data_IF_712464304050
#
_entry.id   IF_712464304050
#
_cell.length_a   1.000
_cell.length_b   1.000
_cell.length_c   1.000
_cell.angle_alpha   90.00
_cell.angle_beta   90.00
_cell.angle_gamma   90.00
#
_symmetry.space_group_name_H-M   'P 1'
#
loop_
_entity.id
_entity.type
_entity.pdbx_description
1 polymer ?
#
# COMPACT_ATOMS: atom_id res chain seq x y z
N UNK A 1 -5.97 2.53 24.17
CA UNK A 1 -4.62 2.93 24.88
C UNK A 1 -5.08 3.52 26.59
N UNK A 2 -6.17 3.15 26.74
CA UNK A 2 -6.81 3.97 28.02
C UNK A 2 -6.68 3.17 29.24
N UNK A 3 -6.10 1.35 28.88
CA UNK A 3 -5.46 0.51 29.90
C UNK A 3 -4.11 1.08 30.22
N UNK A 4 -3.40 1.67 29.78
CA UNK A 4 -1.95 1.64 29.83
C UNK A 4 -2.25 3.46 30.95
N UNK A 5 -3.15 4.22 30.57
CA UNK A 5 -3.25 5.57 31.62
C UNK A 5 -3.75 5.35 32.56
N UNK A 6 -4.84 4.11 33.15
CA UNK A 6 -5.18 3.47 34.72
C UNK A 6 -4.19 2.85 34.92
N UNK A 7 -3.29 1.88 33.99
CA UNK A 7 -2.35 1.48 35.51
C UNK A 7 -0.60 2.52 35.43
N UNK A 8 -0.63 3.84 34.88
CA UNK A 8 0.19 4.56 34.93
C UNK A 8 -0.19 5.35 36.98
N UNK A 9 -2.01 5.75 36.42
CA UNK A 9 -2.37 6.31 37.08
C UNK A 9 -2.90 5.54 38.96
N UNK A 10 -2.18 4.06 38.82
CA UNK A 10 -2.48 2.89 39.28
C UNK A 10 -4.02 2.49 39.98
N UNK A 11 -5.06 2.68 38.81
CA UNK A 11 -6.71 2.51 38.97
C UNK A 11 -5.91 0.80 37.83
N UNK A 12 -5.73 -0.32 38.39
CA UNK A 12 -5.56 -1.58 38.30
C UNK A 12 -6.93 -2.25 37.52
N UNK A 13 -8.03 -1.82 38.46
CA UNK A 13 -9.27 -2.32 37.60
C UNK A 13 -9.90 -1.73 36.72
N UNK A 14 -9.55 -0.44 36.71
CA UNK A 14 -9.80 0.70 35.39
C UNK A 14 -8.97 -0.34 34.02
N UNK A 15 -7.95 -0.13 34.69
CA UNK A 15 -6.73 -1.12 33.24
C UNK A 15 -7.14 -2.30 33.05
N UNK A 16 -7.73 -3.12 33.82
CA UNK A 16 -7.78 -4.67 33.82
C UNK A 16 -9.20 -4.61 32.67
N UNK A 17 -10.05 -3.85 32.91
CA UNK A 17 -11.53 -3.55 32.37
C UNK A 17 -11.34 -3.35 30.73
N UNK A 18 -9.96 -2.24 30.14
CA UNK A 18 -10.19 -1.77 29.35
C UNK A 18 -9.10 -2.78 28.60
N UNK A 19 -8.49 -3.59 29.11
CA UNK A 19 -7.49 -4.85 28.77
C UNK A 19 -8.79 -5.57 27.90
N UNK A 20 -9.55 -6.02 28.83
CA UNK A 20 -10.50 -7.21 28.42
C UNK A 20 -11.66 -6.62 27.42
N UNK A 21 -12.19 -5.03 27.40
CA UNK A 21 -12.38 -4.26 26.08
C UNK A 21 -11.91 -4.58 24.85
N UNK A 22 -10.64 -4.00 25.39
CA UNK A 22 -9.72 -4.12 23.75
C UNK A 22 -9.89 -5.57 23.02
N UNK A 23 -9.34 -6.58 24.11
CA UNK A 23 -9.26 -7.74 23.41
C UNK A 23 -10.91 -8.03 22.49
N UNK A 24 -11.94 -8.01 23.43
CA UNK A 24 -13.25 -8.08 22.74
C UNK A 24 -13.52 -7.31 21.72
N UNK A 25 -13.25 -6.03 21.40
CA UNK A 25 -13.26 -5.21 20.19
C UNK A 25 -12.03 -4.96 19.43
N UNK A 26 -11.37 -5.90 19.42
CA UNK A 26 -9.48 -5.70 18.60
C UNK A 26 -10.15 -5.93 17.44
N UNK A 27 -9.76 -4.78 16.05
CA UNK A 27 -10.03 -5.13 14.62
C UNK A 27 -9.20 -6.16 14.48
N UNK A 28 -9.85 -7.06 13.45
CA UNK A 28 -9.16 -8.07 12.93
C UNK A 28 -8.24 -7.70 11.83
N UNK A 29 -6.94 -7.18 12.35
CA UNK A 29 -5.94 -6.31 11.44
C UNK A 29 -5.77 -7.33 10.54
N UNK A 30 -5.24 -8.56 10.58
CA UNK A 30 -5.00 -9.57 9.41
C UNK A 30 -6.02 -9.69 8.24
N UNK A 31 -7.35 -9.42 8.64
CA UNK A 31 -8.41 -10.03 7.68
C UNK A 31 -8.15 -8.54 6.61
N UNK A 32 -8.38 -7.50 7.36
CA UNK A 32 -8.17 -6.02 6.63
C UNK A 32 -6.73 -5.95 5.35
N UNK A 33 -5.53 -6.56 6.08
CA UNK A 33 -4.44 -6.64 5.22
C UNK A 33 -4.51 -7.23 4.50
N UNK A 34 -5.10 -8.96 5.01
CA UNK A 34 -5.40 -9.65 3.54
C UNK A 34 -6.16 -8.86 2.16
N UNK A 35 -6.90 -8.46 2.75
CA UNK A 35 -7.69 -8.04 1.83
C UNK A 35 -7.58 -6.74 0.94
N UNK A 36 -6.38 -6.25 1.56
CA UNK A 36 -5.78 -5.03 0.97
C UNK A 36 -4.89 -5.42 -0.23
N UNK A 37 -4.57 -6.56 0.34
CA UNK A 37 -3.27 -6.94 -0.23
C UNK A 37 -3.83 -7.85 -1.90
N UNK A 38 -4.97 -8.51 -1.66
CA UNK A 38 -5.64 -9.14 -2.75
C UNK A 38 -6.25 -8.11 -3.15
N UNK A 39 -6.68 -6.94 -3.26
CA UNK A 39 -7.06 -6.17 -4.03
C UNK A 39 -6.24 -5.63 -4.53
N UNK A 40 -5.05 -4.70 -3.79
CA UNK A 40 -3.40 -4.60 -4.83
C UNK A 40 -3.56 -5.39 -5.89
N UNK A 41 -2.88 -6.80 -6.08
CA UNK A 41 -2.68 -8.04 -6.71
C UNK A 41 -3.89 -7.84 -8.40
N UNK A 42 -4.92 -7.59 -7.82
CA UNK A 42 -6.24 -8.03 -8.72
C UNK A 42 -5.46 -6.42 -9.86
N UNK A 43 -5.08 -5.46 -9.52
CA UNK A 43 -5.08 -4.28 -10.48
C UNK A 43 -3.13 -3.71 -10.72
N UNK A 44 -3.29 -4.34 -11.54
CA UNK A 44 -1.69 -4.31 -12.19
C UNK A 44 -1.06 -2.86 -12.33
N UNK A 45 -1.84 -1.57 -11.82
CA UNK A 45 -0.56 -0.10 -11.55
C UNK A 45 -1.01 -0.16 -10.24
N UNK A 46 -1.95 -0.89 -9.23
CA UNK A 46 -1.69 -0.71 -7.78
C UNK A 46 -0.77 -1.90 -7.09
N UNK A 47 -0.83 -2.79 -7.71
CA UNK A 47 0.59 -4.11 -7.61
C UNK A 47 1.61 -3.20 -7.36
N UNK A 48 1.55 -2.16 -9.02
CA UNK A 48 3.14 -1.87 -9.13
C UNK A 48 3.31 -0.88 -8.72
N UNK A 49 2.49 0.54 -8.29
CA UNK A 49 2.46 0.96 -7.19
C UNK A 49 2.82 0.90 -5.49
N UNK A 50 2.24 -0.61 -5.51
CA UNK A 50 2.36 -0.93 -3.78
C UNK A 50 3.97 -1.26 -3.98
N UNK A 51 5.11 -1.50 -4.52
CA UNK A 51 6.20 -2.10 -4.43
C UNK A 51 7.54 -1.22 -3.44
N UNK A 52 8.12 -1.74 -2.78
CA UNK A 52 8.83 -0.96 -2.26
C UNK A 52 9.88 -0.24 -2.76
N UNK A 53 10.09 -0.18 -4.17
CA UNK A 53 11.11 0.44 -5.15
C UNK A 53 9.91 0.56 -6.46
N UNK A 54 9.70 1.22 -6.88
CA UNK A 54 8.41 1.90 -7.57
C UNK A 54 9.37 2.30 -8.67
N UNK A 55 9.39 1.68 -10.51
CA UNK A 55 9.68 2.29 -11.30
C UNK A 55 8.49 2.66 -12.27
N UNK A 56 8.00 3.63 -12.57
CA UNK A 56 7.35 3.75 -13.62
C UNK A 56 8.01 3.91 -15.27
N UNK A 57 6.97 3.49 -16.42
CA UNK A 57 7.87 3.91 -17.57
C UNK A 57 6.85 4.71 -18.07
N UNK A 58 7.94 6.15 -17.73
CA UNK A 58 6.97 7.72 -17.92
C UNK A 58 6.99 7.94 -20.07
N UNK A 59 7.95 7.07 -20.25
CA UNK A 59 7.72 7.47 -22.00
C UNK A 59 6.94 6.03 -23.21
N UNK A 60 5.62 6.17 -22.30
CA UNK A 60 5.08 5.14 -22.94
C UNK A 60 3.86 5.39 -23.70
N UNK A 61 3.27 4.52 -24.90
CA UNK A 61 1.93 5.34 -25.97
C UNK A 61 0.82 5.94 -25.01
N UNK A 62 0.05 6.56 -25.08
CA UNK A 62 -1.04 7.38 -24.35
C UNK A 62 -0.52 7.88 -23.20
N UNK A 63 1.05 8.32 -23.18
CA UNK A 63 1.25 9.10 -22.02
C UNK A 63 0.98 10.73 -21.92
N UNK A 64 0.60 11.00 -20.24
CA UNK A 64 0.12 12.58 -20.67
C UNK A 64 1.04 13.13 -21.37
N UNK A 65 0.98 14.05 -22.16
CA UNK A 65 1.81 14.99 -22.55
C UNK A 65 3.15 14.61 -23.40
N UNK A 66 2.75 13.12 -24.41
CA UNK A 66 3.32 12.67 -24.76
C UNK A 66 2.47 12.77 -25.90
N UNK A 67 2.51 13.41 -26.98
CA UNK A 67 1.89 13.70 -28.82
C UNK A 67 3.06 12.26 -29.40
N UNK A 68 2.05 11.55 -29.76
CA UNK A 68 2.65 10.39 -30.54
C UNK A 68 3.02 10.71 -32.05
N UNK A 69 3.69 11.52 -32.64
CA UNK A 69 4.20 12.44 -33.68
C UNK A 69 5.37 12.26 -33.09
N UNK A 70 6.13 11.36 -32.43
CA UNK A 70 7.73 11.16 -33.36
C UNK A 70 7.73 10.08 -33.76
N UNK A 71 7.96 10.26 -34.82
CA UNK A 71 8.65 9.14 -36.14
C UNK A 71 9.20 8.14 -35.56
N UNK A 72 9.21 7.12 -36.10
CA UNK A 72 9.25 5.76 -35.59
C UNK A 72 11.22 6.14 -36.60
N UNK A 73 12.43 6.57 -36.30
CA UNK A 73 13.55 6.20 -36.46
C UNK A 73 13.63 5.08 -35.76
N UNK A 74 13.63 3.81 -36.59
CA UNK A 74 14.63 2.44 -36.47
C UNK A 74 16.12 2.61 -36.20
N UNK A 75 17.02 3.13 -35.28
CA UNK A 75 18.02 3.05 -35.83
C UNK A 75 18.72 1.81 -36.61
N UNK A 76 19.13 2.50 -38.00
CA UNK A 76 20.04 1.54 -39.15
C UNK A 76 20.41 0.47 -38.46
N UNK A 77 20.46 -1.02 -39.34
CA UNK A 77 20.86 -1.72 -39.34
C UNK A 77 22.41 -1.72 -39.54
N UNK A 78 23.82 -1.78 -38.79
CA UNK A 78 24.93 -1.63 -38.56
C UNK A 78 25.22 -3.02 -39.84
N UNK A 79 25.64 -2.46 -40.88
CA UNK A 79 26.11 -4.04 -41.66
C UNK A 79 26.84 -3.38 -43.10
N UNK A 80 27.92 -3.34 -42.45
CA UNK A 80 29.59 -3.31 -43.56
C UNK A 80 30.14 -1.78 -44.06
#
# INVERSE_FOLDING_TARGET
NLSLIHSQLGDEEKAAAHRRLHEKYRPDDNARDKAVAAARRSNPAADNAAQAITIYKLQRKGAPGLDTTVEEESPAAGGR
#
